data_IF_965116303744
#
_entry.id   IF_965116303744
#
_cell.length_a   1.000
_cell.length_b   1.000
_cell.length_c   1.000
_cell.angle_alpha   90.00
_cell.angle_beta   90.00
_cell.angle_gamma   90.00
#
_symmetry.space_group_name_H-M   'P 1'
#
loop_
_entity.id
_entity.type
_entity.pdbx_description
1 polymer ?
#
# COMPACT_ATOMS: atom_id res chain seq x y z
N UNK A 1 -54.17 17.30 21.09
CA UNK A 1 -53.52 16.45 20.91
C UNK A 1 -51.83 16.83 19.87
N UNK A 2 -50.82 17.47 20.55
CA UNK A 2 -49.37 18.00 20.14
C UNK A 2 -48.84 16.88 19.93
N UNK A 3 -48.37 16.62 18.56
CA UNK A 3 -47.33 15.63 18.19
C UNK A 3 -45.68 16.69 18.34
N UNK A 4 -44.92 16.07 18.92
CA UNK A 4 -43.88 16.58 19.10
C UNK A 4 -42.97 15.42 18.30
N UNK A 5 -42.37 16.82 17.56
CA UNK A 5 -41.41 15.99 16.27
C UNK A 5 -40.03 15.67 16.60
N UNK A 6 -39.04 14.84 17.11
CA UNK A 6 -38.25 14.23 17.75
C UNK A 6 -37.41 14.23 16.52
N UNK A 7 -36.10 15.17 16.23
CA UNK A 7 -35.62 15.41 15.23
C UNK A 7 -34.09 14.25 15.50
N UNK A 8 -33.87 12.97 15.75
CA UNK A 8 -32.96 11.70 15.43
C UNK A 8 -32.22 12.28 14.76
N UNK A 9 -31.12 12.94 15.63
CA UNK A 9 -29.72 13.24 14.79
C UNK A 9 -29.00 11.72 14.71
N UNK A 10 -28.61 11.95 12.60
CA UNK A 10 -27.59 10.51 13.02
C UNK A 10 -26.39 10.34 13.92
N UNK A 11 -26.38 9.50 14.73
CA UNK A 11 -25.51 8.91 15.13
C UNK A 11 -24.16 8.41 14.02
N UNK A 12 -23.44 8.93 13.92
CA UNK A 12 -21.76 8.53 13.05
C UNK A 12 -21.77 6.99 13.81
N UNK A 13 -22.47 6.10 13.48
CA UNK A 13 -21.46 4.83 13.96
C UNK A 13 -20.58 4.67 13.09
N UNK A 14 -19.38 4.11 13.48
CA UNK A 14 -17.64 3.78 12.42
C UNK A 14 -18.32 2.58 12.22
N UNK A 15 -18.84 2.82 11.03
CA UNK A 15 -19.00 1.44 10.15
C UNK A 15 -17.33 0.68 10.25
N UNK A 16 -17.56 -0.37 10.60
CA UNK A 16 -16.54 -1.33 11.06
C UNK A 16 -16.95 -2.41 9.28
N UNK A 17 -17.10 -1.65 8.16
CA UNK A 17 -17.24 -2.58 6.81
C UNK A 17 -16.11 -2.12 6.46
N UNK A 18 -15.32 -3.25 6.44
CA UNK A 18 -14.10 -3.02 5.16
C UNK A 18 -14.41 -2.59 3.89
N UNK A 19 -13.31 -1.08 4.06
CA UNK A 19 -13.75 -0.92 2.68
C UNK A 19 -13.73 -0.90 1.14
N UNK A 20 -14.56 -0.83 0.64
CA UNK A 20 -14.48 -1.36 -0.85
C UNK A 20 -14.48 -0.99 -2.25
N UNK A 21 -14.27 0.13 -1.98
CA UNK A 21 -14.05 1.57 -2.61
C UNK A 21 -12.90 1.85 -3.39
N UNK A 22 -11.88 0.87 -3.29
CA UNK A 22 -10.54 1.14 -3.33
C UNK A 22 -9.79 2.03 -3.34
N UNK A 23 -10.15 2.77 -1.91
CA UNK A 23 -9.65 4.07 -1.37
C UNK A 23 -8.99 3.81 -0.44
N UNK A 24 -7.63 4.80 0.34
CA UNK A 24 -6.99 4.49 1.33
C UNK A 24 -6.91 5.43 2.04
N UNK A 25 -6.75 6.15 3.24
CA UNK A 25 -5.97 7.24 3.75
C UNK A 25 -4.85 7.71 3.12
N UNK A 26 -5.16 8.79 2.40
CA UNK A 26 -3.63 9.90 2.16
C UNK A 26 -2.61 9.66 3.73
N UNK A 27 -1.32 9.05 3.73
CA UNK A 27 -1.03 8.78 4.95
C UNK A 27 0.06 10.39 5.02
N UNK A 28 0.44 10.85 3.54
CA UNK A 28 0.61 12.18 3.16
C UNK A 28 0.21 13.41 3.61
N UNK A 29 -1.24 13.31 3.74
CA UNK A 29 -2.02 14.16 3.66
C UNK A 29 -2.26 14.59 5.54
N UNK A 30 -2.28 16.09 5.58
CA UNK A 30 -2.20 16.32 7.01
C UNK A 30 -4.28 16.53 7.71
N UNK A 31 -4.81 16.36 6.56
CA UNK A 31 -6.15 16.21 6.73
C UNK A 31 -6.54 14.57 6.82
N UNK A 32 -6.94 14.27 8.24
CA UNK A 32 -7.42 12.62 8.05
C UNK A 32 -8.45 12.11 7.25
N UNK A 33 -9.62 12.90 6.90
CA UNK A 33 -10.29 12.32 5.86
C UNK A 33 -10.42 12.55 4.25
N UNK A 34 -8.16 13.31 3.77
CA UNK A 34 -8.23 12.67 2.83
C UNK A 34 -7.71 11.19 2.33
N UNK A 35 -8.49 10.76 1.40
CA UNK A 35 -8.11 9.78 0.68
C UNK A 35 -7.47 9.74 -0.67
N UNK A 36 -7.03 8.57 -1.02
CA UNK A 36 -5.84 8.49 -2.26
C UNK A 36 -6.58 7.22 -2.68
N UNK A 37 -6.33 7.03 -3.75
CA UNK A 37 -6.60 5.38 -4.73
C UNK A 37 -5.33 4.41 -4.60
N UNK A 38 -6.00 3.14 -3.89
CA UNK A 38 -4.84 2.20 -3.62
C UNK A 38 -3.33 1.78 -4.97
N UNK A 39 -4.70 2.01 -6.09
CA UNK A 39 -3.85 1.72 -7.42
C UNK A 39 -2.85 2.91 -7.68
N UNK A 40 -3.62 4.04 -7.77
CA UNK A 40 -2.40 5.51 -7.73
C UNK A 40 -1.15 5.59 -6.81
N UNK A 41 -1.44 4.86 -5.42
CA UNK A 41 -0.25 4.77 -4.50
C UNK A 41 0.67 3.64 -5.10
N UNK A 42 0.60 2.27 -5.24
CA UNK A 42 1.32 1.87 -6.12
C UNK A 42 1.98 1.72 -7.32
N UNK A 43 1.53 2.28 -8.33
CA UNK A 43 1.56 2.92 -9.51
C UNK A 43 2.82 4.10 -9.27
N UNK A 44 2.49 4.89 -8.75
CA UNK A 44 3.74 6.05 -7.97
C UNK A 44 4.68 4.82 -7.15
N UNK A 45 4.54 3.61 -6.40
CA UNK A 45 5.74 3.33 -6.08
C UNK A 45 6.54 2.68 -7.41
N UNK A 46 5.83 2.08 -8.39
CA UNK A 46 6.51 1.01 -9.20
C UNK A 46 7.53 2.05 -10.48
N UNK A 47 6.56 3.57 -10.20
CA UNK A 47 8.19 4.49 -10.91
C UNK A 47 8.96 4.72 -10.37
N UNK A 48 8.60 4.41 -8.72
CA UNK A 48 9.89 4.88 -8.16
C UNK A 48 10.82 3.93 -8.06
N UNK A 49 10.42 2.95 -7.70
CA UNK A 49 10.65 1.54 -8.28
C UNK A 49 12.23 1.36 -9.32
N UNK A 50 11.64 1.29 -10.22
CA UNK A 50 12.04 1.52 -11.59
C UNK A 50 12.90 2.69 -11.60
N UNK A 51 13.48 3.43 -10.74
CA UNK A 51 14.52 4.36 -10.94
C UNK A 51 16.04 4.08 -10.98
N UNK A 52 16.67 3.58 -11.78
CA UNK A 52 17.88 3.50 -11.73
C UNK A 52 18.42 1.83 -11.36
N UNK A 53 17.47 0.88 -11.64
CA UNK A 53 17.18 -0.55 -11.77
C UNK A 53 17.78 -0.87 -12.96
N UNK A 54 18.04 0.05 -14.48
CA UNK A 54 18.55 -0.79 -15.03
C UNK A 54 17.39 -2.13 -15.87
N UNK A 55 18.38 -3.05 -16.49
CA UNK A 55 17.44 -4.12 -17.01
C UNK A 55 17.71 -5.47 -15.72
N UNK A 56 17.86 -5.29 -14.17
CA UNK A 56 17.57 -6.15 -13.02
C UNK A 56 16.52 -5.88 -12.52
N UNK A 57 15.63 -6.67 -12.39
CA UNK A 57 14.39 -7.16 -12.20
C UNK A 57 14.10 -7.31 -10.34
N UNK A 58 15.15 -7.77 -10.01
CA UNK A 58 15.23 -8.00 -8.71
C UNK A 58 15.84 -6.75 -7.58
N UNK A 59 15.79 -5.92 -8.29
CA UNK A 59 16.58 -4.56 -7.84
C UNK A 59 15.21 -3.32 -7.48
N UNK A 60 14.59 -3.91 -8.98
CA UNK A 60 13.24 -3.53 -9.05
C UNK A 60 11.99 -3.96 -7.88
N UNK A 61 12.04 -5.40 -7.68
CA UNK A 61 11.15 -5.72 -6.55
C UNK A 61 11.77 -5.94 -4.96
N UNK A 62 12.93 -5.86 -4.90
CA UNK A 62 13.09 -5.17 -3.76
C UNK A 62 12.24 -3.85 -3.11
N UNK A 63 13.15 -3.09 -3.84
CA UNK A 63 12.73 -1.80 -3.89
C UNK A 63 11.05 -1.81 -3.48
N UNK A 64 10.22 -2.09 -4.63
CA UNK A 64 8.43 -1.95 -4.21
C UNK A 64 8.37 -2.95 -3.40
N UNK A 65 8.49 -3.91 -3.20
CA UNK A 65 8.21 -4.69 -2.22
C UNK A 65 8.53 -3.78 -0.28
N UNK A 66 9.42 -3.46 -0.29
CA UNK A 66 10.12 -2.56 1.19
C UNK A 66 9.22 -1.38 0.88
N UNK A 67 8.45 -0.63 -0.07
CA UNK A 67 8.42 0.11 -0.11
C UNK A 67 6.38 0.24 0.48
N UNK A 68 6.16 -1.22 -0.41
CA UNK A 68 4.79 -1.13 -0.03
C UNK A 68 4.30 -1.96 1.27
N UNK A 69 5.12 -2.78 2.05
CA UNK A 69 5.51 -2.90 2.90
C UNK A 69 5.42 -1.90 4.41
N UNK A 70 6.28 -1.38 4.17
CA UNK A 70 6.61 0.31 4.95
C UNK A 70 5.35 0.93 4.84
N UNK A 71 4.30 1.30 3.38
CA UNK A 71 3.32 1.87 3.70
C UNK A 71 1.95 1.51 4.29
N UNK A 72 2.08 -0.31 3.82
CA UNK A 72 0.77 -0.87 4.57
C UNK A 72 0.87 -1.10 6.23
N UNK A 73 2.38 -0.84 6.52
CA UNK A 73 2.47 -0.66 7.99
C UNK A 73 1.98 0.51 8.61
N UNK A 74 1.94 1.42 8.48
CA UNK A 74 1.49 3.02 8.37
C UNK A 74 -0.09 3.21 7.70
N UNK A 75 -0.33 2.52 6.87
CA UNK A 75 -1.99 2.33 7.36
C UNK A 75 -3.09 1.92 8.19
N UNK A 76 -3.83 2.95 8.30
CA UNK A 76 -4.79 2.48 9.15
C UNK A 76 -5.54 0.91 8.90
N UNK A 77 -5.59 0.05 10.07
CA UNK A 77 -5.59 -1.33 10.05
C UNK A 77 -7.05 -0.97 8.67
N UNK A 78 -8.37 -0.69 9.10
CA UNK A 78 -9.24 -0.55 8.22
C UNK A 78 -9.13 -0.55 7.05
N UNK A 79 -8.22 -0.12 6.28
CA UNK A 79 -7.65 0.58 5.06
C UNK A 79 -6.45 -0.85 4.51
N UNK A 80 -5.99 -1.60 5.20
CA UNK A 80 -5.08 -2.35 4.81
C UNK A 80 -5.40 -3.46 3.92
N UNK A 81 -6.69 -4.01 3.65
CA UNK A 81 -7.20 -5.10 3.17
C UNK A 81 -7.68 -4.89 1.81
N UNK A 82 -8.10 -3.22 1.34
CA UNK A 82 -7.90 -2.55 0.50
C UNK A 82 -6.40 -2.49 -0.48
N UNK A 83 -5.48 -1.73 0.31
CA UNK A 83 -4.29 -2.05 -0.36
C UNK A 83 -3.98 -3.15 -0.85
N UNK A 84 -3.48 -4.14 0.17
CA UNK A 84 -3.38 -5.73 -0.06
C UNK A 84 -4.13 -5.68 -1.28
N UNK A 85 -5.40 -6.19 -1.33
CA UNK A 85 -6.23 -6.55 -2.83
C UNK A 85 -5.59 -5.66 -3.75
N UNK A 86 -5.81 -4.61 -3.80
CA UNK A 86 -4.81 -3.63 -5.00
C UNK A 86 -3.26 -3.84 -5.65
N UNK A 87 -2.09 -4.24 -4.39
CA UNK A 87 -1.43 -5.02 -4.49
C UNK A 87 -1.39 -6.49 -5.50
N UNK A 88 -2.17 -7.35 -5.01
CA UNK A 88 -2.33 -8.49 -5.79
C UNK A 88 -3.12 -7.94 -7.11
N UNK A 89 -3.88 -7.66 -7.15
CA UNK A 89 -4.41 -7.17 -8.54
C UNK A 89 -3.50 -6.98 -9.37
N UNK A 90 -1.98 -6.15 -9.06
CA UNK A 90 -1.13 -6.03 -9.84
C UNK A 90 -0.02 -6.78 -9.80
N UNK A 91 -0.55 -8.05 -9.34
CA UNK A 91 0.76 -9.06 -9.24
C UNK A 91 2.00 -9.69 -7.96
N UNK A 92 1.73 -8.19 -7.01
CA UNK A 92 2.18 -8.21 -6.08
C UNK A 92 1.73 -9.13 -4.26
N UNK A 93 3.16 -10.05 -3.68
CA UNK A 93 1.80 -10.54 -2.77
C UNK A 93 2.97 -9.65 -1.76
N UNK A 94 2.47 -8.97 -0.67
CA UNK A 94 2.66 -8.32 0.62
C UNK A 94 2.58 -8.90 1.66
N UNK A 95 3.82 -9.55 2.04
CA UNK A 95 3.99 -10.64 2.92
C UNK A 95 5.33 -10.94 3.09
N UNK A 96 5.63 -11.14 4.70
CA UNK A 96 7.41 -10.77 4.67
C UNK A 96 8.23 -11.81 4.29
N UNK A 97 7.72 -12.70 3.70
CA UNK A 97 8.75 -13.65 3.39
C UNK A 97 8.96 -13.50 1.88
N UNK A 98 7.85 -12.82 1.04
CA UNK A 98 7.93 -12.41 0.03
C UNK A 98 9.10 -10.93 -0.35
N UNK A 99 8.95 -10.17 0.57
CA UNK A 99 9.87 -8.53 0.91
C UNK A 99 11.33 -9.53 1.32
N UNK A 100 11.67 -10.48 2.03
CA UNK A 100 12.32 -11.66 2.43
C UNK A 100 13.36 -11.76 1.58
N UNK A 101 12.49 -12.91 0.57
CA UNK A 101 13.40 -13.14 -0.54
C UNK A 101 13.58 -12.09 -1.93
N UNK A 102 12.97 -11.13 -2.31
CA UNK A 102 13.18 -10.31 -2.85
C UNK A 102 14.15 -9.26 -2.40
N UNK A 103 14.74 -9.12 -1.63
CA UNK A 103 15.99 -8.76 -0.68
C UNK A 103 17.13 -9.29 -0.58
N UNK A 104 16.96 -10.79 -0.64
CA UNK A 104 18.06 -11.90 -0.79
C UNK A 104 18.07 -12.04 -2.32
N UNK A 105 17.40 -11.85 -3.15
CA UNK A 105 17.28 -12.25 -4.81
C UNK A 105 18.55 -10.80 -5.02
N UNK A 106 17.55 -9.64 -4.24
CA UNK A 106 18.82 -8.31 -4.83
C UNK A 106 20.17 -8.44 -4.38
N UNK A 107 20.72 -9.01 -2.86
CA UNK A 107 21.78 -8.76 -2.51
C UNK A 107 22.89 -10.05 -3.37
N UNK A 108 22.29 -11.13 -3.46
CA UNK A 108 22.66 -11.76 -4.46
C UNK A 108 23.17 -11.49 -5.70
N UNK A 109 22.57 -10.57 -6.65
CA UNK A 109 22.47 -10.07 -7.67
C UNK A 109 24.20 -9.00 -7.81
N UNK A 110 23.44 -8.19 -6.26
CA UNK A 110 24.36 -7.28 -6.20
C UNK A 110 26.45 -7.75 -6.31
N UNK A 111 26.40 -8.55 -5.34
CA UNK A 111 27.56 -9.69 -4.97
C UNK A 111 27.86 -10.01 -6.94
N UNK A 112 27.17 -10.53 -7.33
CA UNK A 112 27.73 -10.93 -8.67
C UNK A 112 27.83 -9.87 -9.67
N UNK A 113 27.62 -8.58 -9.32
CA UNK A 113 27.74 -7.68 -10.31
C UNK A 113 28.78 -6.94 -9.66
N UNK A 114 29.44 -6.91 -8.45
CA UNK A 114 29.95 -6.32 -7.46
C UNK A 114 31.86 -7.25 -7.78
N UNK A 115 31.27 -8.22 -8.07
CA UNK A 115 32.60 -9.41 -8.53
C UNK A 115 33.01 -9.21 -9.81
N UNK A 116 32.22 -9.10 -11.03
CA UNK A 116 32.44 -8.74 -12.26
C UNK A 116 33.15 -7.10 -12.51
N UNK A 117 33.80 -6.39 -11.46
CA UNK A 117 34.42 -5.53 -11.64
C UNK A 117 35.82 -5.35 -10.86
#
# INVERSE_FOLDING_TARGET
MSIQNVNVKPSTKESTTLRTDCFVRNIHSRNPFDVIRADVVLARMEKQASRGCGLYYEIYASRLLSMAMIYLEKLPLKDRPVFIGAAAQRGYMLTLAEEERAHDECADLMSELAADY
#
